data_IF_087340046615
#
_entry.id   IF_087340046615
#
_cell.length_a   1.000
_cell.length_b   1.000
_cell.length_c   1.000
_cell.angle_alpha   90.00
_cell.angle_beta   90.00
_cell.angle_gamma   90.00
#
_symmetry.space_group_name_H-M   'P 1'
#
loop_
_entity.id
_entity.type
_entity.pdbx_description
1 polymer ?
#
# COMPACT_ATOMS: atom_id res chain seq x y z
N UNK A 1 8.70 -7.22 14.39
CA UNK A 1 9.87 -7.73 14.85
C UNK A 1 11.11 -6.95 15.25
N UNK A 2 11.30 -5.71 15.18
CA UNK A 2 12.40 -4.87 14.99
C UNK A 2 12.70 -3.96 16.54
N UNK A 3 11.38 -3.41 16.34
CA UNK A 3 10.97 -2.84 17.84
C UNK A 3 11.06 -3.51 18.85
N UNK A 4 10.57 -5.08 18.84
CA UNK A 4 10.45 -5.84 20.44
C UNK A 4 11.81 -6.33 20.43
N UNK A 5 13.11 -6.42 19.46
CA UNK A 5 13.96 -6.77 19.34
C UNK A 5 15.41 -6.19 19.39
N UNK A 6 15.31 -5.19 18.76
CA UNK A 6 16.78 -4.40 18.30
C UNK A 6 16.67 -4.67 16.67
N UNK A 7 17.38 -3.43 16.26
CA UNK A 7 17.45 -3.62 14.81
C UNK A 7 18.94 -4.84 14.85
N UNK A 8 19.63 -4.55 15.77
CA UNK A 8 20.81 -5.77 14.85
C UNK A 8 20.51 -7.25 15.05
N UNK A 9 19.77 -7.30 16.31
CA UNK A 9 18.89 -8.23 16.17
C UNK A 9 18.03 -9.20 14.54
N UNK A 10 17.16 -7.73 14.07
CA UNK A 10 16.53 -7.78 13.29
C UNK A 10 17.94 -8.33 12.43
N UNK A 11 18.63 -7.13 11.96
CA UNK A 11 19.68 -7.56 10.85
C UNK A 11 20.39 -8.45 10.69
N UNK A 12 20.39 -8.97 11.92
CA UNK A 12 21.49 -10.61 11.78
C UNK A 12 20.63 -11.68 11.20
N UNK A 13 19.39 -11.39 11.48
CA UNK A 13 18.07 -12.88 11.23
C UNK A 13 17.03 -12.48 10.16
N UNK A 14 17.39 -11.12 9.56
CA UNK A 14 16.15 -10.85 8.37
C UNK A 14 17.39 -10.13 7.37
N UNK A 15 18.22 -9.62 7.69
CA UNK A 15 18.85 -8.42 6.52
C UNK A 15 19.48 -8.91 5.35
N UNK A 16 19.56 -10.38 5.01
CA UNK A 16 19.59 -11.13 4.20
C UNK A 16 18.54 -11.05 3.43
N UNK A 17 17.97 -11.22 3.66
CA UNK A 17 16.41 -11.79 2.78
C UNK A 17 15.85 -10.08 2.90
N UNK A 18 16.20 -8.92 3.34
CA UNK A 18 15.49 -7.47 3.20
C UNK A 18 16.63 -7.32 1.86
N UNK A 19 17.69 -7.30 1.74
CA UNK A 19 18.49 -6.88 0.46
C UNK A 19 18.06 -8.01 -0.31
N UNK A 20 17.73 -9.06 -0.38
CA UNK A 20 17.14 -9.83 -1.39
C UNK A 20 16.00 -9.88 -2.30
N UNK A 21 15.30 -9.25 -1.21
CA UNK A 21 13.66 -8.53 -1.61
C UNK A 21 13.78 -6.98 -2.66
N UNK A 22 14.85 -6.28 -1.86
CA UNK A 22 14.43 -4.90 -2.90
C UNK A 22 15.62 -5.23 -3.94
N UNK A 23 16.92 -5.35 -3.82
CA UNK A 23 17.40 -6.16 -5.01
C UNK A 23 16.96 -6.69 -6.40
N UNK A 24 15.98 -7.47 -6.05
CA UNK A 24 15.21 -8.26 -6.90
C UNK A 24 14.29 -7.29 -7.40
N UNK A 25 13.56 -6.44 -6.62
CA UNK A 25 12.72 -5.53 -7.13
C UNK A 25 13.28 -4.47 -8.27
N UNK A 26 14.40 -4.35 -7.52
CA UNK A 26 15.58 -3.21 -8.27
C UNK A 26 16.20 -2.97 -9.32
N UNK A 27 16.33 -4.86 -9.75
CA UNK A 27 16.67 -4.93 -11.10
C UNK A 27 15.62 -5.68 -11.83
N UNK A 28 14.52 -5.56 -11.55
CA UNK A 28 13.24 -5.99 -12.33
C UNK A 28 13.08 -7.18 -12.33
N UNK A 29 13.47 -8.17 -11.48
CA UNK A 29 13.03 -9.28 -11.48
C UNK A 29 11.64 -9.83 -11.72
N UNK A 30 10.87 -9.00 -10.71
CA UNK A 30 9.20 -9.49 -10.59
C UNK A 30 8.86 -9.33 -12.04
N UNK A 31 8.19 -10.26 -12.30
CA UNK A 31 7.14 -10.14 -13.45
C UNK A 31 5.99 -9.48 -14.30
N UNK A 32 5.62 -8.79 -12.93
CA UNK A 32 4.49 -7.82 -12.61
C UNK A 32 5.03 -6.35 -11.84
N UNK A 33 5.77 -6.12 -11.38
CA UNK A 33 6.29 -5.07 -10.77
C UNK A 33 7.29 -4.16 -11.17
N UNK A 34 7.22 -2.84 -11.77
CA UNK A 34 8.28 -2.29 -12.33
C UNK A 34 8.82 -1.30 -11.53
N UNK A 35 10.19 -0.93 -11.29
CA UNK A 35 10.02 0.22 -10.53
C UNK A 35 10.58 1.43 -11.71
N UNK A 36 10.25 2.34 -11.95
CA UNK A 36 10.24 3.28 -12.64
C UNK A 36 11.20 4.39 -12.51
N UNK A 37 11.35 5.11 -13.17
CA UNK A 37 11.97 6.66 -12.85
C UNK A 37 12.33 7.52 -11.70
N UNK A 38 10.19 7.64 -11.32
CA UNK A 38 9.97 8.50 -10.31
C UNK A 38 9.84 7.95 -9.26
N UNK A 39 10.42 6.38 -9.02
CA UNK A 39 10.74 6.06 -7.71
C UNK A 39 9.61 5.16 -7.55
N UNK A 40 8.38 4.95 -8.07
CA UNK A 40 7.37 4.23 -7.49
C UNK A 40 7.32 3.06 -8.19
N UNK A 41 6.68 2.03 -7.72
CA UNK A 41 6.21 0.79 -8.36
C UNK A 41 4.94 0.45 -9.32
N UNK A 42 4.95 0.65 -10.33
CA UNK A 42 4.07 0.00 -11.56
C UNK A 42 3.76 -1.37 -11.19
N UNK A 43 2.92 -2.06 -11.26
CA UNK A 43 1.87 -3.24 -11.24
C UNK A 43 1.16 -3.36 -12.20
N UNK A 44 1.05 -4.75 -13.08
CA UNK A 44 0.67 -5.16 -14.31
C UNK A 44 -0.34 -6.50 -13.41
N UNK A 45 -1.70 -5.35 -13.13
CA UNK A 45 -2.75 -6.72 -12.38
C UNK A 45 -3.83 -6.11 -13.44
N UNK A 46 -4.08 -5.68 -14.57
CA UNK A 46 -5.08 -5.80 -15.06
C UNK A 46 -6.23 -6.86 -15.05
N UNK A 47 -5.21 -8.32 -15.42
CA UNK A 47 -6.33 -9.37 -15.95
C UNK A 47 -5.51 -10.23 -14.71
N UNK A 48 -4.79 -9.81 -14.04
CA UNK A 48 -4.37 -10.52 -12.88
C UNK A 48 -4.64 -10.00 -11.40
N UNK A 49 -4.79 -10.83 -10.71
CA UNK A 49 -4.74 -10.85 -8.96
C UNK A 49 -3.41 -10.55 -8.65
N UNK A 50 -2.81 -9.30 -8.21
CA UNK A 50 -1.65 -8.92 -7.67
C UNK A 50 -1.99 -8.12 -6.16
N UNK A 51 -2.99 -8.22 -5.46
CA UNK A 51 -3.02 -7.76 -4.53
C UNK A 51 -4.11 -8.75 -3.61
N UNK A 52 -4.27 -7.74 -2.31
CA UNK A 52 -5.19 -8.29 -1.35
C UNK A 52 -6.57 -8.63 -1.66
N UNK A 53 -6.68 -8.02 -2.60
CA UNK A 53 -8.30 -7.32 -3.49
C UNK A 53 -8.15 -8.70 -4.77
N UNK A 54 -8.94 -9.97 -4.14
CA UNK A 54 -8.12 -11.20 -4.96
C UNK A 54 -9.50 -12.11 -5.44
N UNK A 55 -10.64 -11.27 -5.43
CA UNK A 55 -12.00 -11.71 -5.91
C UNK A 55 -11.81 -11.73 -7.52
N UNK A 56 -12.47 -13.27 -7.86
CA UNK A 56 -12.33 -13.52 -9.40
C UNK A 56 -13.78 -14.43 -9.84
N UNK A 57 -14.00 -13.98 -10.83
CA UNK A 57 -15.30 -14.78 -11.52
C UNK A 57 -14.96 -14.74 -12.71
N UNK A 58 -15.11 -16.07 -13.33
CA UNK A 58 -14.80 -16.80 -14.57
C UNK A 58 -13.29 -16.17 -14.76
N UNK A 59 -12.18 -16.23 -14.03
CA UNK A 59 -11.01 -16.42 -13.95
C UNK A 59 -10.48 -14.83 -14.06
N UNK A 60 -11.31 -13.93 -14.55
CA UNK A 60 -11.39 -12.36 -14.12
C UNK A 60 -11.13 -11.58 -13.14
N UNK A 61 -10.32 -10.74 -12.77
CA UNK A 61 -10.50 -10.05 -11.46
C UNK A 61 -11.96 -9.33 -11.13
N UNK A 62 -12.04 -8.85 -10.42
CA UNK A 62 -13.39 -8.75 -9.94
C UNK A 62 -13.32 -7.09 -9.74
N UNK A 63 -12.14 -6.84 -8.99
CA UNK A 63 -11.32 -5.64 -8.96
C UNK A 63 -9.96 -5.32 -10.11
N UNK A 64 -10.10 -5.06 -10.94
CA UNK A 64 -8.67 -5.16 -11.83
C UNK A 64 -8.40 -3.98 -11.79
N UNK A 65 -6.59 -3.76 -11.15
CA UNK A 65 -5.82 -2.86 -10.47
C UNK A 65 -4.35 -2.66 -11.39
N UNK A 66 -4.38 -2.08 -11.79
CA UNK A 66 -3.12 -1.93 -12.47
C UNK A 66 -2.54 -0.40 -12.48
N UNK A 67 -1.47 -0.07 -12.68
CA UNK A 67 -0.50 1.01 -12.50
C UNK A 67 0.06 1.41 -11.10
N UNK A 68 0.17 2.11 -11.12
CA UNK A 68 0.53 2.60 -9.29
C UNK A 68 -0.26 2.41 -8.44
N UNK A 69 -0.37 1.52 -7.66
CA UNK A 69 -1.36 1.15 -6.65
C UNK A 69 -0.58 2.00 -5.33
N UNK A 70 -1.68 2.63 -4.11
CA UNK A 70 -1.25 3.29 -3.25
C UNK A 70 -0.55 2.51 -1.98
N UNK A 71 -1.47 0.75 -1.64
CA UNK A 71 -0.48 0.64 -0.64
C UNK A 71 0.58 -0.43 -0.84
N UNK A 72 1.04 -0.58 -2.28
CA UNK A 72 2.33 -1.30 -3.15
C UNK A 72 3.20 0.02 -2.72
N UNK A 73 3.24 0.85 -3.28
CA UNK A 73 4.24 2.15 -3.15
C UNK A 73 3.98 2.82 -1.56
N UNK A 74 3.58 2.83 -0.71
CA UNK A 74 3.33 2.98 0.45
C UNK A 74 4.43 1.94 1.10
N UNK A 75 3.86 0.58 1.09
CA UNK A 75 4.86 -0.55 1.32
C UNK A 75 6.37 -0.16 0.51
N UNK A 76 6.24 0.04 -0.27
CA UNK A 76 7.91 0.25 -0.77
C UNK A 76 8.61 1.52 -0.75
N UNK A 77 8.33 2.53 -0.42
CA UNK A 77 9.01 3.60 0.39
C UNK A 77 8.84 3.26 1.62
N UNK A 78 8.24 2.46 2.60
CA UNK A 78 8.57 2.12 3.94
C UNK A 78 9.49 1.05 3.86
N UNK A 79 9.75 -0.24 3.24
CA UNK A 79 10.48 -1.02 2.85
C UNK A 79 11.75 -0.05 3.16
N UNK A 80 12.13 0.45 1.39
CA UNK A 80 13.26 1.25 1.84
C UNK A 80 14.10 1.94 2.55
N UNK A 81 13.19 2.86 3.32
CA UNK A 81 13.62 3.34 4.82
C UNK A 81 14.01 2.58 5.63
N UNK A 82 12.83 1.77 6.29
CA UNK A 82 13.73 0.70 6.88
C UNK A 82 14.97 0.06 6.78
N UNK A 83 15.30 -0.46 5.36
CA UNK A 83 16.21 -1.14 4.81
C UNK A 83 17.24 -0.51 5.43
N UNK A 84 17.45 1.14 4.84
CA UNK A 84 18.59 1.81 4.97
C UNK A 84 18.94 2.54 6.36
N UNK A 85 17.72 2.31 7.57
CA UNK A 85 17.61 2.49 9.10
C UNK A 85 18.86 1.03 9.55
N UNK A 86 18.06 0.24 8.59
CA UNK A 86 18.74 -1.27 9.40
C UNK A 86 20.26 -1.74 9.45
N UNK A 87 21.00 -1.14 8.09
CA UNK A 87 21.80 -1.09 7.68
C UNK A 87 22.68 0.19 7.66
N UNK A 88 22.29 1.45 8.47
CA UNK A 88 22.48 2.73 8.50
C UNK A 88 24.21 2.80 9.25
N UNK A 89 24.69 1.71 9.84
CA UNK A 89 25.97 1.56 10.42
C UNK A 89 26.87 0.41 9.95
N UNK A 90 26.50 -0.01 8.55
CA UNK A 90 27.29 -1.05 7.92
C UNK A 90 28.27 -0.36 6.87
N UNK A 91 29.21 -0.25 7.27
CA UNK A 91 29.86 0.62 6.46
C UNK A 91 30.32 -0.07 4.80
N UNK A 92 30.32 -1.73 4.97
CA UNK A 92 30.11 -2.69 3.64
C UNK A 92 28.44 -2.31 2.78
N UNK A 93 27.73 -1.71 3.50
CA UNK A 93 26.67 -1.72 3.02
C UNK A 93 26.17 0.04 2.62
N UNK A 94 26.79 0.62 2.90
CA UNK A 94 26.81 1.81 2.33
C UNK A 94 26.71 2.93 1.24
N UNK A 95 26.97 2.11 0.59
CA UNK A 95 26.63 2.27 -1.34
C UNK A 95 25.24 1.95 -1.46
N UNK A 96 24.67 0.80 -0.86
CA UNK A 96 23.68 0.49 -1.19
C UNK A 96 22.44 1.19 -0.20
N UNK A 97 22.59 1.47 0.64
CA UNK A 97 22.02 2.85 1.51
C UNK A 97 21.92 4.31 1.00
N UNK A 98 22.99 4.32 0.39
CA UNK A 98 23.17 5.52 -0.29
C UNK A 98 21.60 5.35 -1.73
N UNK A 99 22.01 4.36 -2.56
CA UNK A 99 20.81 3.75 -3.62
C UNK A 99 19.36 3.62 -2.79
N UNK A 100 19.05 3.26 -1.98
CA UNK A 100 17.89 2.87 -1.32
C UNK A 100 17.22 4.27 -0.92
N UNK A 101 17.87 5.25 -0.30
CA UNK A 101 17.78 6.83 0.26
C UNK A 101 17.19 7.45 -1.05
N UNK A 102 18.39 7.39 -2.12
CA UNK A 102 17.87 8.33 -2.98
C UNK A 102 16.63 7.50 -3.86
N UNK A 103 16.43 6.24 -4.04
CA UNK A 103 14.98 5.92 -4.55
C UNK A 103 13.50 6.41 -3.41
N UNK A 104 14.22 6.31 -2.54
CA UNK A 104 13.07 6.48 -1.53
C UNK A 104 12.74 7.88 -1.41
N UNK A 105 13.94 8.92 -1.99
CA UNK A 105 13.50 10.61 -1.93
C UNK A 105 12.23 10.54 -3.15
N UNK A 106 13.06 10.14 -4.05
CA UNK A 106 12.33 9.49 -5.65
C UNK A 106 10.91 9.68 -5.09
N UNK A 107 10.51 8.55 -4.23
CA UNK A 107 9.01 7.93 -4.02
C UNK A 107 8.47 8.54 -3.33
N UNK A 108 9.14 9.29 -2.62
CA UNK A 108 8.20 9.90 -1.47
C UNK A 108 7.80 11.70 -2.70
N UNK A 109 8.61 12.21 -3.26
CA UNK A 109 7.53 13.13 -3.95
C UNK A 109 6.67 12.75 -5.03
N UNK A 110 7.19 11.77 -5.69
CA UNK A 110 5.96 11.05 -6.63
C UNK A 110 4.72 10.79 -5.70
N UNK A 111 4.92 10.16 -4.91
CA UNK A 111 3.69 9.58 -3.97
C UNK A 111 2.82 10.58 -3.66
N UNK A 112 3.32 11.77 -3.68
CA UNK A 112 2.28 12.98 -2.58
C UNK A 112 1.59 13.49 -4.09
N UNK A 113 2.35 13.54 -5.18
CA UNK A 113 1.95 14.26 -6.41
C UNK A 113 1.12 13.19 -7.28
N UNK A 114 1.00 12.36 -6.64
CA UNK A 114 0.36 10.96 -7.51
C UNK A 114 -1.27 10.43 -6.84
N UNK A 115 -1.04 10.66 -5.33
CA UNK A 115 -1.85 9.99 -4.52
C UNK A 115 -2.59 10.86 -3.99
N UNK A 116 -1.65 11.99 -3.21
CA UNK A 116 -2.68 12.91 -2.90
C UNK A 116 -3.81 13.90 -3.62
N UNK A 117 -5.26 13.69 -3.43
CA UNK A 117 -6.01 14.56 -4.00
C UNK A 117 -6.66 15.97 -3.47
N UNK A 118 -7.01 16.81 -3.81
CA UNK A 118 -7.28 18.07 -3.29
C UNK A 118 -8.66 18.05 -1.96
N UNK A 119 -9.29 16.65 -2.41
CA UNK A 119 -10.05 16.49 -0.80
C UNK A 119 -9.02 16.08 0.26
N UNK A 120 -8.13 15.87 0.45
CA UNK A 120 -6.97 15.17 0.94
C UNK A 120 -7.24 14.32 1.73
N UNK A 121 -7.42 12.87 0.52
CA UNK A 121 -7.34 11.44 0.65
C UNK A 121 -6.55 11.45 -0.26
N UNK A 122 -6.14 9.37 -0.47
CA UNK A 122 -5.31 9.22 -1.37
C UNK A 122 -6.28 8.55 -2.65
N UNK A 123 -5.95 8.64 -3.69
CA UNK A 123 -6.53 7.68 -4.84
C UNK A 123 -6.01 6.56 -4.50
N UNK A 124 -7.11 5.92 -5.12
CA UNK A 124 -6.79 4.24 -4.38
C UNK A 124 -5.67 3.53 -5.91
N UNK A 125 -5.25 3.75 -6.80
CA UNK A 125 -4.58 3.32 -7.77
C UNK A 125 -4.49 4.84 -9.27
N UNK A 126 -3.45 4.83 -10.03
CA UNK A 126 -3.22 5.57 -10.89
C UNK A 126 -2.50 4.92 -12.14
N UNK A 127 -3.25 4.91 -13.08
CA UNK A 127 -3.12 4.17 -14.33
C UNK A 127 -3.12 4.35 -15.75
N UNK A 128 -1.75 5.93 -15.93
CA UNK A 128 -1.53 6.66 -17.17
C UNK A 128 -2.07 8.08 -16.58
N UNK A 129 -3.58 7.90 -17.57
CA UNK A 129 -4.25 9.88 -16.82
C UNK A 129 -5.22 8.79 -16.57
N UNK A 130 -5.39 7.62 -15.88
CA UNK A 130 -6.68 7.31 -15.32
C UNK A 130 -6.39 7.40 -13.52
N UNK A 131 -7.78 7.61 -12.88
CA UNK A 131 -6.91 7.84 -11.35
C UNK A 131 -8.62 7.34 -11.15
N UNK A 132 -8.16 6.37 -9.88
CA UNK A 132 -9.23 5.41 -9.30
C UNK A 132 -9.72 6.67 -7.70
N UNK A 133 -10.68 6.97 -7.70
CA UNK A 133 -10.79 8.22 -6.73
C UNK A 133 -12.04 7.38 -5.48
N UNK A 134 -12.12 6.02 -6.02
CA UNK A 134 -12.74 5.16 -4.83
C UNK A 134 -12.14 5.34 -3.33
N UNK A 135 -12.87 5.89 -2.59
CA UNK A 135 -12.34 5.99 -0.83
C UNK A 135 -12.19 4.17 -0.34
N UNK A 136 -10.85 3.65 -0.67
CA UNK A 136 -11.06 2.54 -0.61
C UNK A 136 -10.03 2.21 0.65
N UNK A 137 -10.06 1.11 1.60
CA UNK A 137 -8.88 1.18 2.77
C UNK A 137 -7.44 0.70 2.16
N UNK A 138 -7.30 0.63 1.19
CA UNK A 138 -6.10 0.60 0.79
C UNK A 138 -4.78 2.12 1.20
N UNK A 139 -5.57 2.60 1.13
CA UNK A 139 -4.89 4.15 1.75
C UNK A 139 -4.22 4.29 3.31
N UNK A 140 -4.78 3.20 3.86
CA UNK A 140 -5.29 3.33 5.27
C UNK A 140 -3.91 1.98 5.77
N UNK A 141 -3.58 1.01 5.03
CA UNK A 141 -1.92 0.71 4.70
C UNK A 141 -1.39 1.90 4.39
N UNK A 142 -0.95 2.42 3.84
CA UNK A 142 0.08 3.41 3.44
C UNK A 142 0.01 4.84 4.73
N UNK A 143 -1.08 4.80 5.29
CA UNK A 143 -1.08 5.68 6.41
C UNK A 143 -0.76 5.18 8.08
N UNK A 144 -0.96 3.50 7.47
CA UNK A 144 -0.07 2.99 9.22
C UNK A 144 1.08 2.48 9.08
N UNK A 145 1.88 3.07 8.01
CA UNK A 145 3.43 2.19 8.56
C UNK A 145 4.73 3.18 8.84
N UNK A 146 5.13 3.31 9.72
CA UNK A 146 6.49 3.75 10.17
C UNK A 146 6.97 4.86 9.78
N UNK A 147 7.60 4.55 8.51
CA UNK A 147 8.26 5.26 7.47
C UNK A 147 6.78 5.82 6.53
N UNK A 148 6.31 7.00 6.60
CA UNK A 148 5.70 7.20 5.31
C UNK A 148 5.87 8.65 4.79
N UNK A 149 5.90 8.78 3.53
CA UNK A 149 6.02 9.63 2.37
C UNK A 149 5.12 11.11 2.79
N UNK A 150 4.24 10.92 3.87
CA UNK A 150 3.03 11.90 3.68
C UNK A 150 3.10 12.52 5.14
N UNK A 151 3.44 13.99 5.32
CA UNK A 151 3.16 14.49 6.45
C UNK A 151 2.38 14.39 7.37
N UNK A 152 2.16 14.55 8.65
CA UNK A 152 1.73 14.18 9.89
C UNK A 152 0.08 14.77 9.39
N UNK A 153 -0.48 16.73 8.97
CA UNK A 153 -1.07 16.91 8.61
C UNK A 153 -1.86 16.20 7.32
N UNK A 154 -1.33 15.86 6.31
CA UNK A 154 -1.89 15.05 5.16
C UNK A 154 -2.62 13.50 5.65
N UNK A 155 -1.47 12.88 6.29
CA UNK A 155 -2.04 11.62 7.04
C UNK A 155 -3.41 11.87 7.87
N UNK A 156 -3.61 12.80 8.68
CA UNK A 156 -4.20 13.35 9.73
C UNK A 156 -5.82 13.52 8.91
N UNK A 157 -5.47 14.32 8.08
CA UNK A 157 -6.76 14.54 6.65
C UNK A 157 -7.11 13.06 6.11
N UNK A 158 -5.86 12.31 5.88
CA UNK A 158 -6.35 11.26 4.89
C UNK A 158 -7.25 10.24 5.93
N UNK A 159 -6.36 10.04 7.04
CA UNK A 159 -7.55 9.18 7.97
C UNK A 159 -8.82 9.74 8.51
N UNK A 160 -8.69 10.99 8.56
CA UNK A 160 -10.80 11.45 8.97
C UNK A 160 -11.29 10.96 7.72
N UNK A 161 -11.08 11.15 6.26
CA UNK A 161 -11.64 10.50 5.73
C UNK A 161 -11.88 8.87 5.69
N UNK A 162 -11.19 8.19 5.88
CA UNK A 162 -11.26 7.05 6.44
C UNK A 162 -12.30 6.67 7.49
N UNK A 163 -12.02 6.87 8.26
CA UNK A 163 -12.96 7.03 9.59
C UNK A 163 -14.31 7.73 8.96
N UNK A 164 -14.49 8.75 8.52
CA UNK A 164 -16.33 8.74 8.24
C UNK A 164 -16.40 8.01 7.47
N UNK A 165 -15.98 7.16 6.23
CA UNK A 165 -16.28 6.72 5.44
C UNK A 165 -16.63 5.35 5.16
N UNK A 166 -15.34 5.20 6.01
CA UNK A 166 -15.18 3.41 5.91
C UNK A 166 -15.18 2.37 7.50
N UNK A 167 -15.03 3.30 8.54
CA UNK A 167 -15.04 2.66 9.62
C UNK A 167 -16.86 2.14 10.19
N UNK A 168 -16.39 1.38 10.90
CA UNK A 168 -17.90 0.88 11.26
C UNK A 168 -17.77 0.14 12.34
N UNK A 169 -18.41 -0.65 13.59
CA UNK A 169 -18.36 -1.14 14.92
C UNK A 169 -17.87 -2.40 14.27
N UNK A 170 -17.77 -3.05 13.16
CA UNK A 170 -17.49 -4.71 12.91
C UNK A 170 -15.97 -4.56 11.95
N UNK A 171 -15.92 -3.28 11.83
CA UNK A 171 -14.18 -3.44 11.17
C UNK A 171 -14.15 -2.45 9.85
N UNK A 172 -13.71 -2.20 9.40
CA UNK A 172 -13.13 -1.49 7.99
C UNK A 172 -13.67 -2.06 6.47
N UNK A 173 -14.72 -0.53 5.96
CA UNK A 173 -15.52 -0.89 5.11
C UNK A 173 -14.50 -1.16 3.88
N UNK A 174 -14.52 -2.24 2.73
CA UNK A 174 -13.63 -2.45 1.41
C UNK A 174 -13.89 -1.45 0.66
N UNK A 175 -14.97 -0.69 0.44
CA UNK A 175 -15.36 0.22 -0.04
C UNK A 175 -16.42 1.58 0.45
N UNK A 176 -16.34 2.44 0.41
CA UNK A 176 -17.20 3.78 0.92
C UNK A 176 -18.84 3.16 -0.02
N UNK A 177 -19.45 3.71 0.89
CA UNK A 177 -20.58 3.69 0.44
C UNK A 177 -21.34 4.84 -0.61
N UNK A 178 -20.29 6.03 -0.50
CA UNK A 178 -20.64 7.05 -1.27
C UNK A 178 -19.70 6.28 -3.06
N UNK A 179 -18.78 5.50 -2.85
CA UNK A 179 -18.57 5.17 -4.05
C UNK A 179 -19.09 4.05 -5.27
N UNK A 180 -18.88 4.18 -6.63
CA UNK A 180 -19.66 3.55 -7.07
C UNK A 180 -19.79 1.94 -7.52
N UNK A 181 -20.76 1.59 -7.28
CA UNK A 181 -20.40 -0.46 -7.07
C UNK A 181 -20.56 -0.45 -5.67
N UNK A 182 -20.64 0.47 -4.61
CA UNK A 182 -20.79 -0.50 -3.59
C UNK A 182 -22.18 -0.89 -3.50
N UNK A 183 -21.22 -1.97 -2.87
CA UNK A 183 -22.39 -3.28 -2.40
C UNK A 183 -21.80 -4.01 -1.01
N UNK A 184 -23.18 -3.85 0.15
CA UNK A 184 -22.37 -4.16 1.67
C UNK A 184 -22.65 -5.95 1.57
N UNK A 185 -23.41 -6.18 0.87
CA UNK A 185 -24.27 -7.31 1.16
C UNK A 185 -23.28 -8.43 0.61
N UNK A 186 -22.82 -9.59 1.74
CA UNK A 186 -21.96 -10.51 1.10
C UNK A 186 -22.47 -12.11 1.44
N UNK A 187 -24.07 -11.96 0.66
CA UNK A 187 -24.65 -13.50 0.27
C UNK A 187 -25.24 -13.59 -0.95
N UNK A 188 -25.80 -14.52 -1.22
CA UNK A 188 -26.50 -15.14 -2.08
C UNK A 188 -25.28 -16.67 -2.93
N UNK A 189 -25.06 -17.01 -4.49
CA UNK A 189 -24.26 -17.59 -4.62
C UNK A 189 -22.80 -17.18 -4.43
N UNK A 190 -21.73 -18.37 -5.31
CA UNK A 190 -20.69 -17.79 -4.97
C UNK A 190 -19.97 -16.91 -5.48
N UNK A 191 -20.41 -16.67 -7.00
CA UNK A 191 -20.73 -15.56 -8.00
C UNK A 191 -21.04 -14.07 -7.54
N UNK A 192 -21.82 -14.63 -7.04
CA UNK A 192 -22.43 -12.71 -5.82
C UNK A 192 -21.79 -12.26 -4.95
N UNK A 193 -21.15 -13.57 -3.92
CA UNK A 193 -20.31 -13.25 -2.95
C UNK A 193 -18.84 -12.75 -3.32
N UNK A 194 -18.90 -12.96 -4.85
CA UNK A 194 -17.09 -13.10 -5.52
C UNK A 194 -17.17 -11.25 -5.75
N UNK A 195 -18.41 -11.05 -6.29
CA UNK A 195 -18.88 -9.31 -6.50
C UNK A 195 -18.76 -8.55 -5.25
N UNK A 196 -19.51 -8.99 -4.62
CA UNK A 196 -19.44 -8.20 -3.40
C UNK A 196 -18.59 -8.50 -2.26
N UNK A 197 -17.27 -9.27 -2.92
CA UNK A 197 -16.16 -9.15 -1.22
C UNK A 197 -15.74 -8.47 -1.22
N UNK A 198 -15.01 -7.07 -2.10
CA UNK A 198 -13.85 -6.23 -1.88
C UNK A 198 -15.43 -4.79 -2.17
N UNK A 199 -16.26 -4.52 -2.50
CA UNK A 199 -16.96 -3.48 -2.66
C UNK A 199 -18.01 -3.33 -1.70
N UNK A 200 -17.54 -3.46 -0.62
CA UNK A 200 -18.06 -2.64 0.90
C UNK A 200 -18.33 -3.43 2.10
N UNK A 201 -18.47 -4.93 2.13
CA UNK A 201 -18.07 -5.48 3.18
C UNK A 201 -16.95 -5.34 3.78
N UNK A 202 -17.46 -5.48 5.63
CA UNK A 202 -16.53 -4.56 6.41
C UNK A 202 -15.30 -5.61 6.66
N UNK A 203 -14.34 -5.38 7.10
CA UNK A 203 -12.40 -6.48 7.41
C UNK A 203 -12.23 -5.58 8.48
N UNK A 204 -12.38 -7.01 9.97
CA UNK A 204 -11.75 -6.90 10.78
C UNK A 204 -10.38 -6.87 10.61
N UNK A 205 -9.91 -7.20 10.56
CA UNK A 205 -8.22 -7.51 10.17
C UNK A 205 -7.78 -6.21 9.96
N UNK A 206 -8.31 -4.93 9.18
CA UNK A 206 -8.14 -3.69 8.90
C UNK A 206 -7.85 -2.59 10.35
N UNK A 207 -8.47 -3.33 11.08
CA UNK A 207 -8.78 -2.51 12.38
C UNK A 207 -7.19 -2.63 12.94
N UNK A 208 -6.29 -3.61 12.80
CA UNK A 208 -4.98 -3.00 13.07
C UNK A 208 -4.47 -2.21 12.60
N UNK A 209 -4.36 -1.66 11.36
CA UNK A 209 -3.84 -0.61 10.29
C UNK A 209 -4.30 0.71 10.89
N UNK A 210 -5.88 0.54 11.04
CA UNK A 210 -6.66 1.93 12.09
C UNK A 210 -6.01 2.35 13.11
N UNK A 211 -5.30 1.49 13.69
CA UNK A 211 -5.34 2.01 15.45
C UNK A 211 -3.72 2.38 15.03
N UNK A 212 -2.72 1.91 14.32
CA UNK A 212 -1.34 2.31 13.85
C UNK A 212 -1.66 3.32 13.43
N UNK A 213 -2.43 3.76 12.37
CA UNK A 213 -2.73 5.20 12.14
C UNK A 213 -2.70 6.42 12.90
N UNK A 214 -3.82 5.84 13.33
CA UNK A 214 -4.58 6.60 14.26
C UNK A 214 -3.77 6.98 15.63
N UNK A 215 -2.93 6.46 16.04
CA UNK A 215 -1.56 6.51 17.26
C UNK A 215 -0.68 7.29 16.32
N UNK A 216 -0.61 7.76 15.33
CA UNK A 216 0.61 8.00 14.86
C UNK A 216 0.27 9.65 14.73
#
# INVERSE_FOLDING_TARGET
YAKEKGMEICRQKYGKFVCDILDYIVKGGHPNLFLHDNGLLYSNGKERVISWMNAVVDGRPVNPRSGYLVEFNGLWYNGLRFAAALFAEDSEMASKVEQWNEIADKTAESFVHTFLNDYGYLVDYVDGAMSDWSVRPNMLIALSLDYSPLDKRQRKRALEVVTRELLTPKGIRTLSPKSYGYNPTYVGSQTEREYAYHQGPARPWLMGAYADAYLK
#
